data_IF_877616938152
#
_entry.id   IF_877616938152
#
_cell.length_a   1.000
_cell.length_b   1.000
_cell.length_c   1.000
_cell.angle_alpha   90.00
_cell.angle_beta   90.00
_cell.angle_gamma   90.00
#
_symmetry.space_group_name_H-M   'P 1'
#
loop_
_entity.id
_entity.type
_entity.pdbx_description
1 polymer ?
#
# COMPACT_ATOMS: atom_id res chain seq x y z
N UNK A 1 14.04 -1.98 -13.13
CA UNK A 1 14.35 -3.23 -12.86
C UNK A 1 13.49 -3.81 -12.16
N UNK A 2 12.59 -5.05 -12.50
CA UNK A 2 12.28 -5.89 -11.94
C UNK A 2 12.54 -5.97 -10.56
N UNK A 3 11.62 -6.01 -9.42
CA UNK A 3 12.33 -5.80 -8.10
C UNK A 3 11.91 -7.20 -7.89
N UNK A 4 12.98 -8.03 -8.12
CA UNK A 4 12.60 -9.74 -7.52
C UNK A 4 12.82 -10.17 -5.61
N UNK A 5 11.36 -10.93 -5.46
CA UNK A 5 10.95 -11.38 -3.95
C UNK A 5 12.10 -11.36 -2.87
N UNK A 6 13.07 -11.64 -3.83
CA UNK A 6 14.76 -12.30 -2.79
C UNK A 6 15.42 -10.96 -2.47
N UNK A 7 14.87 -9.94 -3.57
CA UNK A 7 16.02 -8.17 -3.17
C UNK A 7 14.84 -7.89 -2.26
N UNK A 8 13.44 -7.61 -2.42
CA UNK A 8 12.35 -7.26 -1.53
C UNK A 8 12.81 -7.65 -0.23
N UNK A 9 13.04 -9.18 0.25
CA UNK A 9 13.57 -9.86 1.56
C UNK A 9 14.81 -9.41 2.09
N UNK A 10 15.23 -9.54 1.46
CA UNK A 10 16.69 -8.83 2.23
C UNK A 10 16.93 -7.15 2.36
N UNK A 11 15.56 -6.38 2.13
CA UNK A 11 15.21 -4.51 2.77
C UNK A 11 14.60 -4.66 4.08
N UNK A 12 14.13 -5.73 4.03
CA UNK A 12 12.94 -5.71 5.22
C UNK A 12 14.16 -6.29 6.27
N UNK A 13 13.49 -5.21 7.56
CA UNK A 13 14.31 -5.38 8.79
C UNK A 13 14.06 -7.00 9.62
N UNK A 14 14.70 -7.37 10.40
CA UNK A 14 14.53 -8.68 11.10
C UNK A 14 12.43 -9.18 11.64
N UNK A 15 12.56 -7.69 12.57
CA UNK A 15 11.12 -7.91 12.69
C UNK A 15 9.82 -7.77 12.19
N UNK A 16 10.16 -8.04 10.65
CA UNK A 16 8.96 -8.26 9.84
C UNK A 16 8.68 -9.84 9.87
N UNK A 17 7.79 -10.37 9.15
CA UNK A 17 7.57 -11.29 8.37
C UNK A 17 8.04 -11.58 7.20
N UNK A 18 9.32 -11.35 7.11
CA UNK A 18 10.41 -11.11 5.96
C UNK A 18 9.60 -11.87 4.65
N UNK A 19 9.16 -13.63 4.82
CA UNK A 19 8.73 -14.13 3.64
C UNK A 19 7.65 -13.90 3.07
N UNK A 20 6.61 -13.65 4.31
CA UNK A 20 5.18 -13.32 3.87
C UNK A 20 4.98 -11.69 2.99
N UNK A 21 5.48 -10.71 3.59
CA UNK A 21 5.91 -9.21 3.31
C UNK A 21 6.33 -9.21 2.25
N UNK A 22 7.59 -10.12 1.90
CA UNK A 22 8.28 -10.29 0.46
C UNK A 22 7.28 -10.58 -0.48
N UNK A 23 6.76 -11.63 -0.19
CA UNK A 23 5.81 -12.43 -1.38
C UNK A 23 4.59 -11.28 -1.89
N UNK A 24 3.99 -10.79 -0.62
CA UNK A 24 2.55 -10.49 -0.90
C UNK A 24 3.13 -8.71 -1.45
N UNK A 25 4.46 -8.37 -1.43
CA UNK A 25 4.75 -7.34 -1.86
C UNK A 25 5.40 -7.30 -3.64
N UNK A 26 5.94 -8.80 -3.55
CA UNK A 26 6.85 -8.94 -4.64
C UNK A 26 4.91 -8.90 -5.86
N UNK A 27 4.11 -10.01 -5.51
CA UNK A 27 2.80 -10.16 -6.18
C UNK A 27 2.46 -8.23 -6.52
N UNK A 28 2.33 -7.95 -5.91
CA UNK A 28 1.90 -6.26 -5.61
C UNK A 28 2.87 -5.50 -6.92
N UNK A 29 3.84 -5.35 -6.85
CA UNK A 29 4.91 -5.10 -7.76
C UNK A 29 5.01 -5.90 -9.11
N UNK A 30 4.73 -7.25 -9.61
CA UNK A 30 4.44 -7.70 -10.56
C UNK A 30 3.75 -7.08 -11.23
N UNK A 31 2.25 -6.91 -10.80
CA UNK A 31 1.04 -6.36 -11.06
C UNK A 31 1.25 -4.59 -11.72
N UNK A 32 1.23 -4.22 -10.35
CA UNK A 32 1.95 -2.48 -10.38
C UNK A 32 3.42 -2.18 -11.01
N UNK A 33 3.91 -2.48 -12.22
CA UNK A 33 5.27 -2.39 -12.35
C UNK A 33 5.68 -0.74 -11.87
N UNK A 34 5.01 -0.41 -11.97
CA UNK A 34 5.59 1.37 -11.40
C UNK A 34 5.71 1.61 -9.95
N UNK A 35 5.29 0.76 -8.97
CA UNK A 35 5.35 0.44 -7.78
C UNK A 35 6.76 -0.09 -7.46
N UNK A 36 7.46 0.87 -6.34
CA UNK A 36 9.12 0.30 -6.04
C UNK A 36 8.98 0.58 -4.32
N UNK A 37 9.09 -0.45 -4.09
CA UNK A 37 9.74 -1.13 -2.51
C UNK A 37 10.93 -0.25 -2.44
N UNK A 38 10.92 0.51 -1.13
CA UNK A 38 11.59 1.09 -0.27
C UNK A 38 11.48 1.50 1.13
N UNK A 39 12.58 1.48 2.04
CA UNK A 39 12.53 1.94 3.55
C UNK A 39 12.44 3.58 3.65
N UNK A 40 11.62 3.66 4.19
CA UNK A 40 11.11 5.15 4.49
C UNK A 40 10.87 5.68 6.00
N UNK A 41 10.74 6.78 6.77
CA UNK A 41 10.17 6.86 7.67
C UNK A 41 8.93 7.52 7.88
N UNK A 42 8.09 7.06 8.19
CA UNK A 42 6.41 7.47 8.02
C UNK A 42 6.44 7.85 9.76
N UNK A 43 5.73 9.16 9.89
CA UNK A 43 5.01 9.90 10.79
C UNK A 43 3.52 9.73 10.54
N UNK A 44 3.31 9.00 12.05
CA UNK A 44 1.84 8.80 12.27
C UNK A 44 1.49 10.26 12.42
N UNK A 45 -0.16 10.32 13.10
CA UNK A 45 -1.02 11.47 12.98
C UNK A 45 -0.98 11.78 14.82
N UNK A 46 0.11 11.10 15.34
CA UNK A 46 0.45 11.72 16.76
C UNK A 46 1.84 12.04 17.05
N UNK A 47 2.34 12.09 15.61
CA UNK A 47 3.92 12.52 15.50
C UNK A 47 5.11 11.89 15.79
N UNK A 48 4.50 10.27 15.99
CA UNK A 48 5.69 9.68 16.68
C UNK A 48 5.76 9.15 15.07
N UNK A 49 7.58 8.74 14.66
CA UNK A 49 8.18 7.85 13.71
C UNK A 49 8.63 6.65 13.76
N UNK A 50 8.24 6.17 12.54
CA UNK A 50 8.73 4.61 12.49
C UNK A 50 9.73 4.42 10.84
N UNK A 51 10.72 3.95 11.04
CA UNK A 51 11.39 3.55 9.84
C UNK A 51 10.59 2.34 9.54
N UNK A 52 9.83 2.36 8.06
CA UNK A 52 8.89 1.24 7.49
C UNK A 52 9.14 1.16 6.15
N UNK A 53 8.88 -0.45 5.82
CA UNK A 53 8.81 -0.98 4.14
C UNK A 53 7.59 0.29 3.50
N UNK A 54 8.07 0.77 2.39
CA UNK A 54 7.07 0.96 1.76
C UNK A 54 6.70 0.66 0.39
N UNK A 55 5.66 0.77 -0.51
CA UNK A 55 5.58 0.66 -2.17
C UNK A 55 5.28 2.18 -2.61
N UNK A 56 5.68 2.76 -3.24
CA UNK A 56 5.76 3.91 -3.66
C UNK A 56 5.54 3.89 -5.18
N UNK A 57 4.99 4.51 -5.69
CA UNK A 57 4.31 4.54 -7.11
C UNK A 57 3.32 5.11 -7.63
N UNK A 58 2.67 4.25 -8.87
CA UNK A 58 1.32 4.90 -9.47
C UNK A 58 0.61 3.59 -9.71
N UNK A 59 -0.88 4.12 -9.41
CA UNK A 59 -1.50 2.73 -9.79
C UNK A 59 -2.56 3.38 -11.05
N UNK A 60 -2.44 2.78 -12.58
CA UNK A 60 -3.82 2.87 -13.19
C UNK A 60 -5.00 2.63 -12.97
N UNK A 61 -5.59 3.50 -13.13
CA UNK A 61 -7.65 3.61 -12.59
C UNK A 61 -8.01 4.04 -13.62
N UNK A 62 -9.12 3.29 -13.93
CA UNK A 62 -9.60 4.03 -15.16
C UNK A 62 -11.37 4.81 -14.34
N UNK A 63 -11.20 6.02 -15.32
CA UNK A 63 -12.42 6.79 -14.74
C UNK A 63 -13.09 7.54 -16.05
N UNK A 64 -14.16 7.28 -16.18
CA UNK A 64 -14.94 7.75 -17.79
C UNK A 64 -13.89 7.55 -18.71
N UNK A 65 -13.50 6.21 -18.90
CA UNK A 65 -13.06 5.60 -20.30
C UNK A 65 -11.56 5.86 -19.93
N UNK A 66 -11.00 6.92 -19.44
CA UNK A 66 -9.70 7.30 -19.55
C UNK A 66 -8.93 7.09 -18.40
N UNK A 67 -8.03 6.20 -18.59
CA UNK A 67 -6.80 5.71 -17.44
C UNK A 67 -6.06 6.82 -16.75
N UNK A 68 -6.17 7.34 -15.55
CA UNK A 68 -5.58 7.98 -14.81
C UNK A 68 -4.16 7.41 -13.54
N UNK A 69 -3.16 7.80 -13.62
CA UNK A 69 -1.73 7.13 -12.89
C UNK A 69 -2.33 7.40 -11.82
N UNK A 70 -2.80 7.11 -10.83
CA UNK A 70 -2.61 7.99 -9.59
C UNK A 70 -1.64 7.45 -9.07
N UNK A 71 -0.86 8.39 -8.09
CA UNK A 71 0.38 8.32 -6.88
C UNK A 71 0.10 7.87 -5.70
N UNK A 72 0.64 6.87 -5.52
CA UNK A 72 0.09 6.24 -3.86
C UNK A 72 1.39 5.88 -3.20
N UNK A 73 1.79 5.85 -1.80
CA UNK A 73 2.12 5.20 -0.65
C UNK A 73 1.65 4.19 0.19
N UNK A 74 2.16 3.16 -0.12
CA UNK A 74 1.48 2.05 1.01
C UNK A 74 2.76 1.76 2.17
N UNK A 75 2.48 1.55 3.27
CA UNK A 75 3.24 1.67 4.17
C UNK A 75 3.17 0.11 4.81
N UNK A 76 4.07 -0.54 5.04
CA UNK A 76 3.45 -1.79 6.14
C UNK A 76 4.14 -2.10 7.35
N UNK A 77 3.51 -2.32 8.22
CA UNK A 77 4.12 -2.09 9.57
C UNK A 77 4.66 -3.47 9.54
N UNK A 78 5.94 -3.48 10.87
CA UNK A 78 6.35 -4.86 11.35
C UNK A 78 5.34 -5.71 11.77
N UNK A 79 4.15 -5.73 12.13
CA UNK A 79 3.02 -6.38 12.31
C UNK A 79 1.85 -6.47 11.55
N UNK A 80 2.35 -6.37 9.98
CA UNK A 80 1.79 -7.21 8.89
C UNK A 80 2.27 -8.86 8.69
N UNK A 81 1.47 -9.25 8.63
CA UNK A 81 -0.61 -9.18 8.20
C UNK A 81 -1.06 -8.96 9.53
N UNK A 82 -1.10 -9.03 10.67
CA UNK A 82 -1.90 -9.08 11.67
C UNK A 82 -2.83 -7.02 11.79
N UNK A 83 -1.70 -6.17 11.08
CA UNK A 83 -1.82 -4.82 11.18
C UNK A 83 -2.29 -4.43 9.10
N UNK A 84 -3.23 -3.97 8.66
CA UNK A 84 -3.36 -3.40 7.47
C UNK A 84 -2.30 -2.33 7.29
N UNK A 85 -2.26 -2.62 5.68
CA UNK A 85 -0.79 -1.59 5.14
C UNK A 85 -1.61 -0.21 5.53
N UNK A 86 -0.83 0.49 5.56
CA UNK A 86 -1.53 2.28 5.57
C UNK A 86 -1.41 3.11 4.32
N UNK A 87 -2.24 3.26 3.58
CA UNK A 87 -2.65 3.70 2.31
C UNK A 87 -2.11 5.49 1.52
N UNK A 88 -1.40 6.45 1.02
CA UNK A 88 -1.71 7.11 1.21
C UNK A 88 -1.56 7.38 -0.70
N UNK A 89 -2.77 9.05 -1.16
CA UNK A 89 -2.57 8.86 -2.76
C UNK A 89 -1.89 10.37 -1.91
N UNK A 90 -0.56 10.14 -2.74
CA UNK A 90 0.42 11.43 -3.15
C UNK A 90 0.27 12.29 -4.08
N UNK A 91 -0.42 13.64 -3.69
CA UNK A 91 -0.31 14.08 -5.04
C UNK A 91 0.44 14.94 -5.78
N UNK A 92 0.85 14.79 -6.98
CA UNK A 92 1.82 15.45 -7.79
C UNK A 92 1.60 17.36 -7.32
N UNK A 93 2.16 17.99 -7.69
CA UNK A 93 2.17 19.45 -7.73
C UNK A 93 1.07 20.06 -8.27
N UNK A 94 0.63 19.19 -9.59
CA UNK A 94 -0.63 19.71 -10.31
C UNK A 94 -1.68 19.24 -9.92
N UNK A 95 -2.13 18.02 -8.75
CA UNK A 95 -2.81 17.14 -7.98
C UNK A 95 -3.67 17.79 -7.12
N UNK A 96 -5.01 17.53 -6.94
CA UNK A 96 -5.50 18.02 -5.60
C UNK A 96 -6.10 16.94 -4.90
N UNK A 97 -5.82 16.79 -3.90
CA UNK A 97 -6.82 15.56 -3.06
C UNK A 97 -8.09 15.68 -2.66
N UNK A 98 -9.16 14.86 -3.32
CA UNK A 98 -10.52 14.97 -3.45
C UNK A 98 -10.66 13.98 -2.33
N UNK A 99 -11.12 15.35 -1.36
CA UNK A 99 -11.74 14.51 0.37
C UNK A 99 -12.79 13.75 0.13
N UNK A 100 -13.32 12.42 0.64
CA UNK A 100 -14.59 11.91 0.69
C UNK A 100 -14.93 10.88 1.10
N UNK A 101 -15.25 10.18 0.94
CA UNK A 101 -16.11 8.30 1.31
C UNK A 101 -14.77 8.13 1.78
N UNK A 102 -13.93 8.06 0.87
CA UNK A 102 -12.48 6.75 1.54
C UNK A 102 -11.45 7.48 1.25
N UNK A 103 -11.09 8.76 1.13
CA UNK A 103 -9.90 9.71 1.31
C UNK A 103 -10.15 10.84 2.27
N UNK A 104 -9.22 10.48 3.29
CA UNK A 104 -9.15 11.56 4.11
C UNK A 104 -8.61 13.22 3.51
N UNK A 105 -8.69 13.93 4.22
CA UNK A 105 -8.56 15.43 3.89
C UNK A 105 -6.57 15.10 3.69
N UNK A 106 -6.37 14.67 4.38
CA UNK A 106 -4.42 14.29 4.66
C UNK A 106 -4.03 13.29 3.52
N UNK A 107 -5.07 12.69 2.46
CA UNK A 107 -4.75 11.70 1.19
C UNK A 107 -5.18 10.31 2.07
N UNK A 108 -4.86 9.88 3.21
CA UNK A 108 -5.08 8.79 3.79
C UNK A 108 -5.98 7.90 3.46
N UNK A 109 -5.83 6.71 2.65
CA UNK A 109 -7.08 6.05 2.36
C UNK A 109 -7.66 5.05 2.94
N UNK A 110 -9.04 5.54 3.63
CA UNK A 110 -9.59 4.73 4.12
C UNK A 110 -10.79 3.91 3.96
N UNK A 111 -10.60 2.58 3.50
CA UNK A 111 -11.48 1.57 3.21
C UNK A 111 -12.01 0.77 3.89
N UNK A 112 -13.55 0.33 3.98
CA UNK A 112 -14.28 -0.76 4.62
C UNK A 112 -13.32 -2.09 4.80
N UNK A 113 -12.93 -2.17 3.66
CA UNK A 113 -11.22 -3.34 3.39
C UNK A 113 -10.91 -3.38 4.38
N UNK A 114 -9.70 -2.10 4.63
CA UNK A 114 -9.04 -1.82 5.59
C UNK A 114 -9.69 -1.42 6.78
N UNK A 115 -10.53 -1.25 7.38
CA UNK A 115 -10.97 -1.22 9.01
C UNK A 115 -11.40 -2.84 8.84
N UNK A 116 -12.08 -3.93 8.29
CA UNK A 116 -12.31 -5.12 8.29
C UNK A 116 -11.07 -5.80 8.05
N UNK A 117 -9.68 -5.25 8.46
CA UNK A 117 -8.94 -5.96 8.16
C UNK A 117 -8.69 -7.44 9.34
N UNK A 118 -8.99 -6.73 10.51
CA UNK A 118 -8.69 -7.83 11.70
C UNK A 118 -10.29 -8.38 12.10
N UNK A 119 -11.32 -8.46 11.23
CA UNK A 119 -12.47 -9.43 11.69
C UNK A 119 -11.73 -10.61 11.75
N UNK A 120 -12.41 -11.66 12.41
CA UNK A 120 -12.22 -12.64 12.50
C UNK A 120 -13.23 -13.89 11.47
N UNK A 121 -12.88 -13.98 10.17
CA UNK A 121 -13.06 -14.53 9.31
C UNK A 121 -12.32 -14.31 7.76
N UNK A 122 -11.34 -12.86 8.12
CA UNK A 122 -10.53 -12.61 7.04
C UNK A 122 -9.08 -13.78 6.74
N UNK A 123 -9.45 -14.52 5.36
CA UNK A 123 -8.16 -15.34 4.97
C UNK A 123 -6.83 -14.54 4.68
N UNK A 124 -6.24 -15.59 4.35
CA UNK A 124 -4.99 -15.04 3.73
C UNK A 124 -4.85 -14.81 2.24
N UNK A 125 -6.18 -14.85 1.71
CA UNK A 125 -6.42 -14.79 0.47
C UNK A 125 -6.70 -13.47 0.12
N UNK A 126 -7.61 -13.35 1.02
CA UNK A 126 -8.42 -11.88 1.24
C UNK A 126 -7.51 -10.98 0.94
N UNK A 127 -6.55 -10.97 2.07
CA UNK A 127 -5.38 -10.31 1.98
C UNK A 127 -4.48 -10.00 0.66
N UNK A 128 -4.21 -11.05 0.02
CA UNK A 128 -3.53 -11.29 -0.90
C UNK A 128 -4.50 -10.41 -2.00
N UNK A 129 -5.70 -10.67 -2.23
CA UNK A 129 -6.17 -9.83 -3.40
C UNK A 129 -6.22 -8.36 -3.02
N UNK A 130 -5.77 -7.79 -2.20
CA UNK A 130 -5.47 -6.46 -1.53
C UNK A 130 -4.81 -5.41 -2.76
N UNK A 131 -3.80 -6.62 -2.66
CA UNK A 131 -2.94 -6.22 -3.31
C UNK A 131 -2.98 -5.97 -5.07
N UNK A 132 -3.52 -7.08 -5.50
CA UNK A 132 -4.12 -7.36 -6.78
C UNK A 132 -5.25 -6.71 -7.53
N UNK A 133 -6.59 -6.55 -6.64
CA UNK A 133 -7.69 -5.99 -7.45
C UNK A 133 -8.26 -4.87 -6.62
N UNK A 134 -7.88 -4.77 -4.88
CA UNK A 134 -8.61 -3.29 -4.20
C UNK A 134 -8.02 -2.55 -4.52
N UNK A 135 -6.39 -2.08 -4.85
CA UNK A 135 -5.85 -0.97 -4.33
C UNK A 135 -6.09 -0.23 -6.18
N UNK A 136 -6.49 -0.64 -7.05
CA UNK A 136 -7.63 -0.24 -8.30
C UNK A 136 -8.60 0.36 -8.22
N UNK A 137 -9.70 -0.53 -7.41
CA UNK A 137 -10.85 0.01 -7.03
C UNK A 137 -11.38 1.06 -5.93
N UNK A 138 -9.90 1.43 -5.63
CA UNK A 138 -10.23 2.19 -4.04
C UNK A 138 -9.54 3.68 -4.44
N UNK A 139 -9.16 3.83 -5.59
CA UNK A 139 -7.86 5.05 -6.14
C UNK A 139 -9.04 5.73 -7.46
#
# INVERSE_FOLDING_TARGET
MPYFENAIRKMLPTKYRRKHVAHDMYVAVVHFQSLVPMMGRHVYNDGTTKNLMSLTGTIPVLFEDETYNIPVCLWIEASYPQTAPICYVTPTSDMMVLSGKYISSNGEVMLPYLEDWKKVGYSSTDKQRFFQRQMEVCI
#
